data_IF_417338448192
#
_entry.id   IF_417338448192
#
_cell.length_a   1.000
_cell.length_b   1.000
_cell.length_c   1.000
_cell.angle_alpha   90.00
_cell.angle_beta   90.00
_cell.angle_gamma   90.00
#
_symmetry.space_group_name_H-M   'P 1'
#
loop_
_entity.id
_entity.type
_entity.pdbx_description
1 polymer ?
#
# COMPACT_ATOMS: atom_id res chain seq x y z
N UNK A 1 -25.35 -10.67 -0.57
CA UNK A 1 -23.96 -9.82 -1.02
C UNK A 1 -22.46 -10.09 -0.19
N UNK A 2 -22.52 -10.01 1.16
CA UNK A 2 -21.87 -9.70 2.19
C UNK A 2 -20.79 -11.37 2.18
N UNK A 3 -21.35 -12.20 1.77
CA UNK A 3 -21.06 -13.99 2.02
C UNK A 3 -20.45 -14.04 0.70
N UNK A 4 -20.16 -13.52 -0.44
CA UNK A 4 -19.29 -13.86 -1.86
C UNK A 4 -18.01 -12.94 -1.17
N UNK A 5 -17.96 -11.76 -0.65
CA UNK A 5 -17.02 -11.05 -0.46
C UNK A 5 -16.06 -11.69 0.62
N UNK A 6 -16.72 -12.31 1.72
CA UNK A 6 -16.07 -12.68 2.45
C UNK A 6 -15.30 -14.29 1.94
N UNK A 7 -16.06 -15.30 1.45
CA UNK A 7 -15.87 -16.33 0.61
C UNK A 7 -14.57 -15.72 0.00
N UNK A 8 -14.42 -15.05 -1.38
CA UNK A 8 -13.24 -14.05 -2.02
C UNK A 8 -11.82 -14.21 -1.15
N UNK A 9 -12.27 -12.89 0.10
CA UNK A 9 -10.96 -12.81 1.11
C UNK A 9 -10.02 -13.72 1.40
N UNK A 10 -11.47 -15.33 1.42
CA UNK A 10 -10.65 -16.50 2.73
C UNK A 10 -10.14 -16.97 1.22
N UNK A 11 -10.34 -17.18 0.03
CA UNK A 11 -9.62 -17.90 -0.59
C UNK A 11 -8.48 -17.11 -1.27
N UNK A 12 -8.70 -15.15 -1.35
CA UNK A 12 -7.42 -14.99 -1.77
C UNK A 12 -6.31 -15.12 -0.82
N UNK A 13 -6.48 -15.12 0.44
CA UNK A 13 -5.88 -15.28 1.86
C UNK A 13 -4.99 -16.71 2.11
N UNK A 14 -5.99 -18.20 1.69
CA UNK A 14 -5.63 -19.40 1.56
C UNK A 14 -4.41 -19.38 0.04
N UNK A 15 -4.92 -18.91 -1.10
CA UNK A 15 -3.81 -19.01 -1.87
C UNK A 15 -2.72 -18.52 -2.40
N UNK A 16 -2.01 -17.51 -1.08
CA UNK A 16 -0.68 -16.40 -1.22
C UNK A 16 -0.34 -15.99 -2.11
N UNK A 17 -1.69 -15.75 -3.04
CA UNK A 17 -1.26 -14.81 -4.38
C UNK A 17 -1.77 -13.63 -4.00
N UNK A 18 -0.93 -12.82 -3.44
CA UNK A 18 -0.64 -11.03 -3.44
C UNK A 18 -0.52 -10.39 -4.79
N UNK A 19 -2.16 -10.60 -5.12
CA UNK A 19 -2.17 -9.57 -6.38
C UNK A 19 -1.46 -8.01 -6.18
N UNK A 20 -1.62 -7.57 -6.99
CA UNK A 20 -1.07 -5.74 -7.20
C UNK A 20 -1.64 -4.95 -6.12
N UNK A 21 -3.06 -4.81 -5.39
CA UNK A 21 -3.48 -4.04 -4.72
C UNK A 21 -3.42 -4.66 -3.36
N UNK A 22 -3.00 -5.81 -3.07
CA UNK A 22 -2.24 -7.12 -1.67
C UNK A 22 -0.76 -6.26 -1.92
N UNK A 23 -0.02 -5.67 -2.71
CA UNK A 23 1.25 -5.70 -2.27
C UNK A 23 1.48 -4.11 -1.46
N UNK A 24 0.23 -3.33 -2.67
CA UNK A 24 0.02 -1.79 -2.13
C UNK A 24 -0.38 -1.69 -0.79
N UNK A 25 -1.43 -2.26 -0.20
CA UNK A 25 -1.93 -2.29 0.89
C UNK A 25 -0.96 -3.09 1.74
N UNK A 26 -0.48 -3.61 1.31
CA UNK A 26 0.52 -4.56 2.79
C UNK A 26 1.96 -3.33 2.78
N UNK A 27 2.18 -3.29 2.10
CA UNK A 27 3.68 -2.16 2.01
C UNK A 27 3.12 -0.97 2.92
N UNK A 28 1.60 -0.07 2.34
CA UNK A 28 1.18 0.87 3.42
C UNK A 28 1.53 0.63 4.72
N UNK A 29 0.25 -0.16 5.12
CA UNK A 29 0.01 -0.53 6.04
C UNK A 29 1.31 -0.59 7.33
N UNK A 30 2.52 -1.71 6.29
CA UNK A 30 3.59 -1.83 7.04
C UNK A 30 4.60 -0.53 7.15
N UNK A 31 4.09 0.65 6.32
CA UNK A 31 4.92 1.74 6.57
C UNK A 31 4.52 2.81 6.99
N UNK A 32 3.15 2.67 7.57
CA UNK A 32 1.85 3.43 8.38
C UNK A 32 2.71 3.14 10.07
N UNK A 33 2.34 1.48 10.59
CA UNK A 33 2.67 1.09 10.97
C UNK A 33 3.94 0.74 12.21
N UNK A 34 4.98 0.90 11.44
CA UNK A 34 6.64 0.16 11.50
C UNK A 34 7.28 1.80 11.08
N UNK A 35 7.37 2.68 12.08
CA UNK A 35 7.96 4.11 11.85
C UNK A 35 9.85 3.64 11.68
N UNK A 36 10.24 2.71 11.81
CA UNK A 36 11.57 2.21 11.80
C UNK A 36 11.72 2.17 9.93
N UNK A 37 10.75 1.54 9.52
CA UNK A 37 11.37 1.04 8.72
C UNK A 37 10.60 2.08 7.41
N UNK A 38 9.67 2.78 7.78
CA UNK A 38 9.09 4.26 7.36
C UNK A 38 10.40 5.25 7.31
N UNK A 39 11.08 5.31 8.06
CA UNK A 39 12.07 6.26 8.42
C UNK A 39 13.56 5.34 6.93
N UNK A 40 13.66 4.20 7.19
CA UNK A 40 14.74 4.08 6.13
C UNK A 40 14.46 4.26 4.61
N UNK A 41 13.30 4.32 4.50
CA UNK A 41 12.90 4.62 2.90
C UNK A 41 12.59 6.16 2.73
N UNK A 42 12.42 6.55 4.00
CA UNK A 42 11.99 8.47 3.70
C UNK A 42 13.69 8.62 3.65
N UNK A 43 14.31 8.23 4.00
CA UNK A 43 15.83 8.93 4.06
C UNK A 43 16.61 8.51 3.02
N UNK A 44 16.66 7.17 2.52
CA UNK A 44 16.64 7.01 0.91
C UNK A 44 15.79 7.57 -0.33
N UNK A 45 14.78 7.54 0.32
CA UNK A 45 13.99 8.68 -1.23
C UNK A 45 14.12 9.77 -0.61
N UNK A 46 14.76 10.56 -0.96
CA UNK A 46 14.90 12.46 -0.61
C UNK A 46 13.57 12.92 -1.30
N UNK A 47 13.35 12.48 -2.76
CA UNK A 47 12.80 13.18 -4.20
C UNK A 47 12.07 12.33 -4.38
N UNK A 48 10.73 12.44 -4.50
CA UNK A 48 9.54 11.15 -5.32
C UNK A 48 9.04 12.17 -6.53
N UNK A 49 9.21 11.37 -7.16
CA UNK A 49 8.11 11.77 -8.80
C UNK A 49 6.98 10.65 -9.00
N UNK A 50 6.15 11.57 -9.04
CA UNK A 50 4.67 10.50 -9.37
C UNK A 50 4.23 10.84 -10.97
N UNK A 51 4.19 9.80 -11.63
CA UNK A 51 3.71 10.43 -12.95
C UNK A 51 2.44 10.15 -13.49
N UNK A 52 2.13 10.79 -14.02
CA UNK A 52 0.23 10.24 -14.45
C UNK A 52 -0.74 10.55 -13.03
N UNK A 53 -0.43 11.34 -12.31
CA UNK A 53 -0.90 11.34 -10.61
C UNK A 53 -2.73 11.89 -10.62
N UNK A 54 -2.94 12.20 -11.78
CA UNK A 54 -4.53 12.52 -12.14
C UNK A 54 -4.95 10.90 -12.27
N UNK A 55 -4.32 9.85 -12.03
CA UNK A 55 -5.26 8.66 -12.67
C UNK A 55 -4.63 7.44 -11.02
N UNK A 56 -4.27 8.36 -9.81
CA UNK A 56 -4.18 7.88 -8.96
C UNK A 56 -5.42 7.83 -8.12
N UNK A 57 -5.62 6.65 -7.43
CA UNK A 57 -6.97 6.38 -6.79
C UNK A 57 -6.18 6.43 -4.77
N UNK A 58 -7.03 6.56 -4.34
CA UNK A 58 -6.81 6.74 -2.87
C UNK A 58 -6.08 6.31 -2.32
N UNK A 59 -5.66 4.94 -2.60
CA UNK A 59 -4.93 3.89 -2.05
C UNK A 59 -3.70 4.27 -2.45
N UNK A 60 -3.20 4.42 -3.79
CA UNK A 60 -2.07 5.13 -4.28
C UNK A 60 -1.31 6.29 -3.89
N UNK A 61 -2.29 7.44 -3.27
CA UNK A 61 -2.28 8.68 -2.82
C UNK A 61 -2.02 8.20 -1.35
N UNK A 62 -2.12 7.36 -0.41
CA UNK A 62 -2.03 7.44 1.00
C UNK A 62 -0.55 6.84 0.93
N UNK A 63 -0.63 5.66 -0.15
CA UNK A 63 1.05 5.31 0.04
C UNK A 63 2.23 5.95 -0.44
N UNK A 64 2.21 6.83 -1.35
CA UNK A 64 2.71 8.23 -1.98
C UNK A 64 2.94 9.40 -0.75
N UNK A 65 2.03 9.52 0.13
CA UNK A 65 2.03 10.61 1.37
C UNK A 65 2.58 10.29 2.57
N UNK A 66 2.30 8.75 2.72
CA UNK A 66 3.30 8.33 3.90
C UNK A 66 4.75 8.37 3.99
N UNK A 67 4.98 7.98 3.07
CA UNK A 67 6.12 8.21 2.26
C UNK A 67 6.71 9.87 2.55
N UNK A 68 6.17 10.65 1.58
CA UNK A 68 6.25 12.16 1.50
C UNK A 68 6.55 13.05 3.22
N UNK A 69 5.51 12.74 4.05
CA UNK A 69 5.93 12.69 5.20
C UNK A 69 6.82 12.94 6.28
N UNK A 70 7.64 14.27 6.02
CA UNK A 70 8.85 13.90 7.37
C UNK A 70 8.70 14.68 8.90
#
# INVERSE_FOLDING_TARGET
MRNIYAEYELQRQQNKALDFADLLLSAYELLRDHRDIRQHYQSRFQQILVDEFQDTNTMQYMFTDVIYQQ
#
